data_IF_958545682892
#
_entry.id   IF_958545682892
#
_cell.length_a   1.000
_cell.length_b   1.000
_cell.length_c   1.000
_cell.angle_alpha   90.00
_cell.angle_beta   90.00
_cell.angle_gamma   90.00
#
_symmetry.space_group_name_H-M   'P 1'
#
loop_
_entity.id
_entity.type
_entity.pdbx_description
1 polymer ?
#
# COMPACT_ATOMS: atom_id res chain seq x y z
N UNK A 1 2.90 -31.41 -18.65
CA UNK A 1 2.57 -30.40 -18.69
C UNK A 1 3.62 -29.31 -19.31
N UNK A 2 4.65 -29.70 -18.55
CA UNK A 2 6.04 -28.95 -19.02
C UNK A 2 6.48 -28.61 -20.77
N UNK A 3 6.60 -29.07 -21.05
CA UNK A 3 7.20 -29.03 -22.35
C UNK A 3 6.16 -28.15 -23.54
N UNK A 4 4.68 -28.16 -23.92
CA UNK A 4 4.26 -27.34 -24.52
C UNK A 4 4.71 -26.04 -24.10
N UNK A 5 4.80 -25.63 -23.11
CA UNK A 5 4.75 -24.01 -22.83
C UNK A 5 6.38 -23.66 -23.32
N UNK A 6 7.59 -24.72 -22.85
CA UNK A 6 8.68 -24.26 -23.72
C UNK A 6 9.02 -23.82 -25.24
N UNK A 7 7.93 -24.43 -25.84
CA UNK A 7 8.07 -24.82 -27.17
C UNK A 7 7.47 -22.97 -27.71
N UNK A 8 6.34 -22.81 -26.93
CA UNK A 8 5.73 -21.44 -26.94
C UNK A 8 6.03 -20.32 -26.52
N UNK A 9 6.98 -20.08 -25.67
CA UNK A 9 8.09 -19.07 -25.89
C UNK A 9 9.04 -18.85 -25.67
N UNK A 10 9.33 -19.95 -27.19
CA UNK A 10 11.17 -20.09 -27.59
C UNK A 10 11.15 -19.06 -28.55
N UNK A 11 9.97 -18.43 -29.53
CA UNK A 11 10.17 -16.95 -30.38
C UNK A 11 10.61 -15.82 -29.42
N UNK A 12 10.03 -15.70 -28.36
CA UNK A 12 10.57 -14.68 -27.49
C UNK A 12 11.75 -14.52 -26.61
N UNK A 13 12.50 -15.70 -26.47
CA UNK A 13 13.58 -15.92 -25.48
C UNK A 13 14.78 -15.73 -26.94
N UNK A 14 14.50 -15.53 -28.05
CA UNK A 14 15.20 -15.75 -29.75
C UNK A 14 15.73 -13.81 -30.03
N UNK A 15 14.39 -13.19 -28.75
CA UNK A 15 14.27 -11.65 -29.20
C UNK A 15 15.10 -10.57 -27.83
N UNK A 16 15.48 -10.21 -28.24
CA UNK A 16 16.03 -8.80 -26.77
C UNK A 16 14.67 -8.71 -26.36
N UNK A 17 14.63 -9.46 -24.86
CA UNK A 17 13.57 -9.43 -23.74
C UNK A 17 13.58 -8.45 -23.17
N UNK A 18 14.57 -7.21 -23.40
CA UNK A 18 14.64 -5.64 -23.16
C UNK A 18 13.76 -4.93 -23.18
N UNK A 19 13.96 -4.91 -24.64
CA UNK A 19 13.25 -4.25 -25.84
C UNK A 19 12.35 -4.98 -26.49
N UNK A 20 11.15 -6.04 -25.48
CA UNK A 20 10.17 -5.95 -26.36
C UNK A 20 9.33 -4.79 -25.96
N UNK A 21 8.26 -4.63 -26.92
CA UNK A 21 6.96 -3.87 -26.70
C UNK A 21 5.95 -4.18 -25.37
N UNK A 22 5.19 -3.20 -25.13
CA UNK A 22 4.16 -3.69 -24.03
C UNK A 22 3.20 -5.07 -24.81
N UNK A 23 2.95 -5.37 -25.91
CA UNK A 23 1.92 -6.03 -26.29
C UNK A 23 2.63 -7.25 -26.50
N UNK A 24 4.07 -6.90 -26.40
CA UNK A 24 4.48 -8.45 -26.94
C UNK A 24 4.70 -9.30 -24.88
N UNK A 25 5.26 -8.28 -24.87
CA UNK A 25 5.10 -9.00 -22.74
C UNK A 25 3.87 -9.27 -22.40
N UNK A 26 3.44 -8.25 -22.76
CA UNK A 26 1.70 -8.77 -22.37
C UNK A 26 0.97 -10.48 -22.41
N UNK A 27 1.81 -10.92 -24.42
CA UNK A 27 1.12 -12.00 -24.35
C UNK A 27 2.17 -13.23 -24.32
N UNK A 28 3.64 -12.76 -23.63
CA UNK A 28 4.26 -13.39 -23.08
C UNK A 28 3.54 -13.64 -21.38
N UNK A 29 3.53 -12.65 -20.59
CA UNK A 29 2.95 -12.82 -19.44
C UNK A 29 1.77 -13.69 -19.48
N UNK A 30 0.95 -13.74 -20.44
CA UNK A 30 0.01 -14.71 -20.55
C UNK A 30 -0.27 -16.05 -20.58
N UNK A 31 1.08 -16.12 -21.79
CA UNK A 31 1.63 -17.75 -22.24
C UNK A 31 2.27 -18.47 -20.39
N UNK A 32 2.80 -17.53 -19.42
CA UNK A 32 3.33 -17.95 -18.54
C UNK A 32 2.34 -17.69 -17.08
N UNK A 33 1.04 -17.48 -17.86
CA UNK A 33 0.10 -17.23 -16.38
C UNK A 33 0.08 -19.01 -15.35
N UNK A 34 0.23 -20.22 -16.18
CA UNK A 34 0.54 -20.94 -15.31
C UNK A 34 1.88 -21.30 -14.47
N UNK A 35 3.43 -21.11 -14.38
CA UNK A 35 4.19 -20.81 -14.08
C UNK A 35 3.90 -19.22 -13.02
N UNK A 36 3.33 -17.94 -13.19
CA UNK A 36 2.94 -17.35 -12.20
C UNK A 36 2.36 -17.26 -11.50
N UNK A 37 1.03 -18.08 -11.63
CA UNK A 37 0.01 -18.23 -10.77
C UNK A 37 0.52 -19.06 -9.52
N UNK A 38 1.50 -20.41 -10.35
CA UNK A 38 2.73 -21.44 -9.44
C UNK A 38 3.21 -20.27 -8.42
N UNK A 39 3.87 -19.35 -9.00
CA UNK A 39 4.82 -18.61 -8.04
C UNK A 39 4.29 -17.63 -7.07
N UNK A 40 2.83 -17.09 -7.77
CA UNK A 40 1.99 -16.61 -6.14
C UNK A 40 1.53 -16.96 -5.55
N UNK A 41 0.66 -18.19 -5.77
CA UNK A 41 0.05 -19.43 -5.07
C UNK A 41 1.40 -20.11 -3.88
N UNK A 42 3.25 -20.21 -4.26
CA UNK A 42 4.58 -20.36 -3.42
C UNK A 42 4.22 -19.26 -2.27
N UNK A 43 4.02 -18.51 -3.03
CA UNK A 43 4.33 -17.05 -1.80
C UNK A 43 3.17 -16.85 -0.93
N UNK A 44 2.23 -17.01 -1.28
CA UNK A 44 0.62 -16.92 -0.41
C UNK A 44 1.23 -18.21 0.95
N UNK A 45 1.59 -19.29 -0.04
CA UNK A 45 1.04 -20.51 1.11
C UNK A 45 1.95 -20.17 2.13
N UNK A 46 3.17 -19.32 2.59
CA UNK A 46 4.57 -18.87 3.45
C UNK A 46 3.19 -18.20 4.29
N UNK A 47 2.26 -17.43 4.18
CA UNK A 47 1.79 -16.98 4.99
C UNK A 47 0.16 -17.43 4.84
N UNK A 48 -0.33 -18.01 6.17
CA UNK A 48 -1.25 -18.99 6.73
C UNK A 48 -2.76 -18.21 6.60
N UNK A 49 -2.58 -16.67 6.80
CA UNK A 49 -3.62 -15.87 7.17
C UNK A 49 -4.02 -14.47 6.84
N UNK A 50 -3.27 -14.15 5.82
CA UNK A 50 -3.34 -12.99 4.78
C UNK A 50 -4.77 -12.92 4.21
N UNK A 51 -5.76 -11.65 4.49
CA UNK A 51 -6.64 -11.66 3.35
C UNK A 51 -6.07 -10.79 2.37
N UNK A 52 -5.25 -11.06 1.74
CA UNK A 52 -4.85 -11.05 0.65
C UNK A 52 -5.07 -12.26 -0.55
N UNK A 53 -5.62 -11.56 -1.51
CA UNK A 53 -6.18 -12.24 -2.52
C UNK A 53 -5.29 -12.60 -3.81
N UNK A 54 -5.50 -13.56 -4.12
CA UNK A 54 -4.41 -13.90 -5.17
C UNK A 54 -4.54 -12.60 -6.29
N UNK A 55 -5.44 -12.05 -6.88
CA UNK A 55 -5.80 -10.92 -7.43
C UNK A 55 -4.65 -9.80 -7.37
N UNK A 56 -4.85 -9.49 -6.12
CA UNK A 56 -3.52 -8.44 -5.42
C UNK A 56 -2.53 -8.91 -5.50
N UNK A 57 -2.01 -9.73 -5.61
CA UNK A 57 -0.63 -10.40 -6.15
C UNK A 57 -0.50 -10.18 -7.84
N UNK A 58 -1.08 -9.84 -8.21
CA UNK A 58 -1.00 -9.93 -10.04
C UNK A 58 -0.43 -9.03 -10.60
N UNK A 59 -0.49 -7.74 -10.13
CA UNK A 59 0.51 -6.44 -10.04
C UNK A 59 1.54 -6.53 -9.91
N UNK A 60 2.01 -7.13 -8.90
CA UNK A 60 3.19 -7.50 -8.14
C UNK A 60 3.64 -8.24 -8.71
N UNK A 61 3.14 -9.59 -9.31
CA UNK A 61 3.83 -10.27 -10.62
C UNK A 61 4.22 -9.73 -11.68
N UNK A 62 3.77 -9.16 -11.91
CA UNK A 62 3.95 -8.30 -13.50
C UNK A 62 4.88 -7.74 -13.22
N UNK A 63 5.09 -6.57 -12.57
CA UNK A 63 6.28 -6.03 -12.42
C UNK A 63 7.78 -6.72 -11.67
N UNK A 64 7.46 -7.78 -11.27
CA UNK A 64 9.09 -8.84 -11.45
C UNK A 64 8.71 -9.13 -12.40
N UNK A 65 8.13 -9.86 -13.26
CA UNK A 65 8.23 -10.36 -14.53
C UNK A 65 8.64 -9.41 -15.53
N UNK A 66 8.36 -8.09 -15.54
CA UNK A 66 9.17 -7.14 -16.11
C UNK A 66 10.43 -6.72 -15.83
N UNK A 67 10.71 -6.47 -14.56
CA UNK A 67 11.84 -6.38 -13.96
C UNK A 67 12.95 -7.39 -14.62
N UNK A 68 12.55 -8.72 -14.51
CA UNK A 68 13.02 -9.76 -14.84
C UNK A 68 13.34 -9.78 -16.57
N UNK A 69 12.50 -9.24 -17.59
CA UNK A 69 13.05 -8.76 -18.82
C UNK A 69 14.19 -8.56 -19.18
N UNK A 70 14.22 -6.96 -18.35
CA UNK A 70 15.41 -6.40 -18.61
C UNK A 70 16.64 -6.63 -17.84
N UNK A 71 16.80 -7.90 -17.09
CA UNK A 71 17.65 -8.33 -16.57
C UNK A 71 18.43 -9.67 -16.99
N UNK A 72 17.63 -10.43 -17.44
CA UNK A 72 17.35 -11.98 -17.48
C UNK A 72 18.84 -12.20 -18.82
N UNK A 73 18.64 -11.39 -20.04
CA UNK A 73 19.53 -12.09 -20.66
C UNK A 73 21.02 -10.99 -20.62
N UNK A 74 20.45 -10.00 -20.21
CA UNK A 74 22.13 -8.96 -19.91
C UNK A 74 23.33 -9.46 -18.92
N UNK A 75 22.34 -9.82 -18.04
CA UNK A 75 22.87 -10.98 -16.42
C UNK A 75 23.32 -12.47 -17.08
N UNK A 76 23.19 -12.93 -17.82
CA UNK A 76 23.51 -14.21 -18.48
C UNK A 76 23.10 -15.13 -17.74
N UNK A 77 21.37 -15.15 -17.00
CA UNK A 77 21.27 -15.59 -15.92
C UNK A 77 21.18 -17.41 -16.72
N UNK A 78 21.78 -18.50 -15.61
CA UNK A 78 22.01 -19.69 -16.03
C UNK A 78 20.92 -20.48 -15.91
N UNK A 79 19.81 -20.08 -15.27
CA UNK A 79 18.68 -20.80 -14.69
C UNK A 79 17.37 -20.51 -16.32
N UNK A 80 16.73 -22.05 -16.60
CA UNK A 80 15.65 -22.09 -17.44
C UNK A 80 14.90 -20.44 -17.15
N UNK A 81 14.62 -20.23 -18.03
CA UNK A 81 13.47 -18.58 -18.09
C UNK A 81 12.29 -18.70 -17.21
N UNK A 82 11.53 -20.16 -17.67
CA UNK A 82 10.38 -20.21 -16.48
C UNK A 82 10.65 -20.58 -14.93
N UNK A 83 11.78 -20.68 -14.67
CA UNK A 83 11.96 -21.35 -13.80
C UNK A 83 12.70 -19.76 -12.71
N UNK A 84 13.43 -19.34 -13.39
CA UNK A 84 13.61 -17.25 -13.17
C UNK A 84 12.51 -16.44 -12.77
N UNK A 85 11.23 -16.57 -14.00
CA UNK A 85 10.21 -16.12 -13.48
C UNK A 85 9.64 -16.76 -12.05
N UNK A 86 9.33 -18.20 -11.91
CA UNK A 86 8.87 -18.42 -10.75
C UNK A 86 9.76 -18.08 -9.50
N UNK A 87 10.78 -17.61 -9.58
CA UNK A 87 11.50 -17.65 -8.62
C UNK A 87 11.59 -15.79 -7.93
N UNK A 88 11.52 -14.87 -9.29
CA UNK A 88 10.97 -13.37 -9.27
C UNK A 88 9.77 -12.97 -8.69
N UNK A 89 8.81 -13.78 -9.58
CA UNK A 89 7.37 -13.35 -9.02
C UNK A 89 6.87 -14.03 -7.29
N UNK A 90 7.88 -15.33 -7.00
CA UNK A 90 7.48 -15.78 -5.92
C UNK A 90 8.31 -14.61 -4.65
N UNK A 91 9.29 -13.98 -5.24
CA UNK A 91 9.96 -13.34 -4.08
C UNK A 91 9.58 -12.09 -3.98
N UNK A 92 8.70 -11.64 -5.22
CA UNK A 92 8.37 -10.21 -4.83
C UNK A 92 6.74 -10.31 -4.30
N UNK A 93 5.98 -11.16 -4.52
CA UNK A 93 4.95 -11.38 -3.69
C UNK A 93 5.48 -11.95 -2.57
N UNK A 94 6.41 -12.52 -2.19
CA UNK A 94 6.66 -12.74 -0.75
C UNK A 94 6.79 -11.20 0.48
N UNK A 95 7.40 -10.39 -0.83
CA UNK A 95 7.58 -8.86 0.20
C UNK A 95 6.95 -8.36 -0.44
N UNK A 96 6.05 -8.02 -0.94
CA UNK A 96 4.72 -7.68 -0.47
C UNK A 96 3.75 -8.31 0.30
N UNK A 97 3.87 -9.68 0.63
CA UNK A 97 3.02 -9.59 1.55
C UNK A 97 3.54 -9.83 3.13
N UNK A 98 5.37 -9.79 3.23
CA UNK A 98 6.03 -9.31 4.30
C UNK A 98 5.67 -7.71 4.71
N UNK A 99 5.47 -6.80 3.61
CA UNK A 99 5.66 -5.52 3.81
C UNK A 99 4.04 -5.29 4.71
N UNK A 100 2.64 -6.03 4.06
CA UNK A 100 1.81 -5.87 4.24
C UNK A 100 1.58 -6.05 6.22
N UNK A 101 2.20 -7.47 6.47
CA UNK A 101 2.64 -7.96 8.10
C UNK A 101 2.70 -6.47 8.88
N UNK A 102 4.35 -6.35 8.61
CA UNK A 102 5.03 -5.13 9.20
C UNK A 102 3.98 -4.29 9.23
N UNK A 103 3.52 -3.63 8.52
CA UNK A 103 2.28 -2.31 8.28
C UNK A 103 1.16 -2.89 9.56
N UNK A 104 0.84 -4.17 9.43
CA UNK A 104 -0.24 -4.45 10.52
C UNK A 104 0.24 -4.21 11.63
N UNK A 105 0.91 -5.00 12.02
CA UNK A 105 1.90 -5.03 12.94
C UNK A 105 1.92 -3.45 13.96
N UNK A 106 2.77 -2.68 12.85
CA UNK A 106 2.92 -1.30 13.21
C UNK A 106 1.71 -0.66 13.82
N UNK A 107 0.26 -0.85 13.23
CA UNK A 107 -0.93 -0.43 13.41
C UNK A 107 -1.15 -0.97 14.49
N UNK A 108 -0.97 -2.29 15.21
CA UNK A 108 -1.24 -2.72 16.37
C UNK A 108 -0.79 -2.36 17.24
N UNK A 109 0.75 -2.49 17.33
CA UNK A 109 1.65 -1.67 18.19
C UNK A 109 1.44 -0.23 18.96
N UNK A 110 1.02 0.30 17.70
CA UNK A 110 0.82 1.56 18.10
C UNK A 110 -0.67 1.99 18.72
N UNK A 111 -1.35 1.02 18.26
CA UNK A 111 -2.55 1.00 19.25
C UNK A 111 -2.58 0.44 20.22
N UNK A 112 -1.46 -0.63 21.30
CA UNK A 112 -1.27 -0.83 22.21
C UNK A 112 -0.99 0.10 23.16
N UNK A 113 0.58 1.37 22.15
CA UNK A 113 1.48 1.97 22.93
C UNK A 113 0.21 3.27 23.21
N UNK A 114 -0.42 4.03 22.58
CA UNK A 114 -1.59 4.50 23.10
C UNK A 114 -2.68 4.45 23.35
N UNK A 115 -3.50 4.43 24.88
CA UNK A 115 -4.46 3.96 25.42
C UNK A 115 -5.70 4.40 24.63
N UNK A 116 -5.55 3.29 23.34
CA UNK A 116 -7.14 3.53 22.78
C UNK A 116 -7.95 1.66 22.93
N UNK A 117 -9.16 2.01 23.62
CA UNK A 117 -9.71 0.69 23.85
C UNK A 117 -10.04 0.13 23.09
N UNK A 118 -9.28 -1.46 23.14
CA UNK A 118 -9.17 -2.54 21.64
C UNK A 118 -10.18 -2.96 21.02
N UNK A 119 -11.58 -2.62 22.19
CA UNK A 119 -12.76 -3.59 21.25
C UNK A 119 -13.33 -1.96 20.26
N UNK A 120 -12.66 -0.97 20.03
CA UNK A 120 -13.31 -0.24 18.92
C UNK A 120 -12.14 -0.24 17.67
N UNK A 121 -11.10 -1.55 17.73
CA UNK A 121 -10.35 -1.79 16.87
C UNK A 121 -10.80 -3.45 15.93
N UNK A 122 -11.52 -3.80 16.04
CA UNK A 122 -11.92 -5.25 16.06
C UNK A 122 -12.79 -5.00 14.71
N UNK A 123 -14.03 -4.19 14.39
CA UNK A 123 -14.89 -3.58 13.57
C UNK A 123 -13.93 -2.57 12.21
N UNK A 124 -12.56 -2.25 12.35
CA UNK A 124 -12.08 -1.50 11.70
C UNK A 124 -11.23 -2.36 10.03
N UNK A 125 -11.45 -3.54 10.68
CA UNK A 125 -10.48 -4.42 10.13
C UNK A 125 -11.48 -5.75 9.20
N UNK A 126 -12.81 -5.19 8.77
CA UNK A 126 -13.30 -5.90 7.77
C UNK A 126 -13.36 -4.92 6.45
N UNK A 127 -12.50 -5.53 5.73
CA UNK A 127 -12.70 -6.07 4.08
C UNK A 127 -12.65 -4.63 3.20
N UNK A 128 -11.81 -4.58 2.73
CA UNK A 128 -11.89 -3.40 1.17
C UNK A 128 -11.30 -2.32 1.69
N UNK A 129 -10.15 -1.73 1.39
CA UNK A 129 -9.86 -0.39 0.51
C UNK A 129 -8.31 -0.53 0.57
N UNK A 130 -7.96 -0.15 -0.63
CA UNK A 130 -6.31 0.63 -1.14
C UNK A 130 -6.38 1.91 -0.56
N UNK A 131 -7.29 2.10 0.19
CA UNK A 131 -7.97 3.73 0.68
C UNK A 131 -7.45 3.42 2.03
N UNK A 132 -6.93 2.33 2.60
CA UNK A 132 -6.23 2.31 3.93
C UNK A 132 -5.44 3.12 4.59
N UNK A 133 -4.33 4.05 4.00
CA UNK A 133 -3.46 4.66 4.47
C UNK A 133 -4.81 5.85 4.49
N UNK A 134 -5.18 6.95 3.33
CA UNK A 134 -5.94 7.71 3.88
C UNK A 134 -6.89 7.85 4.79
N UNK A 135 -7.63 6.63 4.83
CA UNK A 135 -8.80 6.52 5.94
C UNK A 135 -8.34 5.95 7.13
N UNK A 136 -7.00 5.22 7.42
CA UNK A 136 -6.29 5.09 8.69
C UNK A 136 -5.89 6.73 9.41
N UNK A 137 -5.63 7.57 7.81
CA UNK A 137 -5.27 9.14 8.64
C UNK A 137 -6.13 9.81 9.59
N UNK A 138 -7.58 9.86 8.48
CA UNK A 138 -9.00 10.27 8.71
C UNK A 138 -9.46 10.20 9.64
N UNK A 139 -9.32 8.70 9.90
CA UNK A 139 -9.37 7.99 11.43
C UNK A 139 -8.95 8.21 12.59
N UNK A 140 -7.61 8.23 12.24
CA UNK A 140 -6.94 9.20 13.63
C UNK A 140 -7.23 10.98 13.70
N UNK A 141 -7.26 11.57 12.89
CA UNK A 141 -8.08 12.66 12.96
C UNK A 141 -8.82 12.96 13.35
N UNK A 142 -9.99 11.77 12.97
CA UNK A 142 -11.76 12.05 13.58
C UNK A 142 -11.32 11.15 15.17
N UNK A 143 -10.30 10.59 15.74
CA UNK A 143 -10.05 10.00 17.15
C UNK A 143 -9.22 11.84 17.63
N UNK A 144 -8.18 12.16 17.23
CA UNK A 144 -7.89 13.13 18.24
C UNK A 144 -9.01 14.25 18.06
N UNK A 145 -9.82 14.57 16.95
CA UNK A 145 -10.97 15.58 17.41
C UNK A 145 -12.22 15.27 18.36
N UNK A 146 -12.00 13.22 18.71
CA UNK A 146 -13.49 13.21 19.51
C UNK A 146 -12.50 13.11 20.78
N UNK A 147 -11.49 13.12 21.37
CA UNK A 147 -10.80 13.41 22.15
C UNK A 147 -10.17 14.82 23.14
N UNK A 148 -10.65 15.52 21.60
CA UNK A 148 -10.24 17.04 22.00
C UNK A 148 -10.99 17.39 22.84
N UNK A 149 -10.69 17.95 23.98
CA UNK A 149 -10.89 19.19 24.64
C UNK A 149 -12.17 20.58 24.34
N UNK A 150 -11.57 20.70 23.29
CA UNK A 150 -11.81 22.44 22.61
C UNK A 150 -12.78 21.92 21.04
N UNK A 151 -14.37 21.57 21.72
CA UNK A 151 -15.28 21.58 20.83
C UNK A 151 -15.40 22.36 19.23
N UNK A 152 -14.45 23.37 19.28
CA UNK A 152 -14.38 24.41 18.26
C UNK A 152 -13.33 24.07 17.10
N UNK A 153 -11.89 22.90 18.02
CA UNK A 153 -11.41 22.83 17.17
C UNK A 153 -11.24 21.90 15.92
N UNK A 154 -12.37 21.23 15.60
CA UNK A 154 -12.82 20.32 14.38
C UNK A 154 -13.08 21.10 13.12
N UNK A 155 -14.31 21.91 13.93
CA UNK A 155 -15.13 22.99 12.67
C UNK A 155 -14.47 23.99 12.42
N UNK A 156 -13.27 24.55 13.10
CA UNK A 156 -12.28 25.55 12.96
C UNK A 156 -11.21 24.96 11.90
N UNK A 157 -10.50 23.62 12.17
CA UNK A 157 -9.30 23.48 11.53
C UNK A 157 -10.25 22.82 10.07
N UNK A 158 -11.13 21.94 10.15
CA UNK A 158 -11.75 22.04 8.99
C UNK A 158 -12.36 23.46 7.77
N UNK A 159 -12.10 24.09 8.64
CA UNK A 159 -12.62 25.37 7.64
C UNK A 159 -11.43 26.17 7.41
N UNK A 160 -10.31 26.46 7.83
CA UNK A 160 -8.82 26.43 7.57
C UNK A 160 -8.28 25.36 6.70
N UNK A 161 -8.07 24.49 6.60
CA UNK A 161 -7.95 23.42 5.47
C UNK A 161 -8.42 23.36 3.96
N UNK A 162 -9.55 24.32 4.37
CA UNK A 162 -10.58 25.02 3.11
C UNK A 162 -10.06 25.94 2.93
N UNK A 163 -9.44 26.72 3.57
CA UNK A 163 -8.41 28.29 2.80
C UNK A 163 -9.67 29.13 3.02
N UNK A 164 -10.82 28.79 4.05
CA UNK A 164 -11.28 29.92 4.31
C UNK A 164 -10.61 31.28 5.18
N UNK A 165 -10.80 32.44 4.68
CA UNK A 165 -9.94 33.43 5.15
C UNK A 165 -10.35 33.30 6.71
N UNK A 166 -9.36 33.42 7.72
CA UNK A 166 -9.42 33.88 9.04
C UNK A 166 -10.66 34.90 9.50
N UNK A 167 -10.86 35.83 8.91
CA UNK A 167 -11.76 36.90 9.12
C UNK A 167 -13.12 36.72 9.42
N UNK A 168 -13.43 35.49 8.34
CA UNK A 168 -14.89 35.07 8.07
C UNK A 168 -14.90 33.56 9.55
N UNK A 169 -13.59 32.76 9.83
CA UNK A 169 -14.00 31.79 10.49
C UNK A 169 -13.72 32.54 12.05
N UNK A 170 -12.93 33.66 12.89
CA UNK A 170 -13.35 34.25 14.34
C UNK A 170 -14.68 34.96 13.95
N UNK A 171 -15.10 35.68 13.05
CA UNK A 171 -16.50 36.19 13.22
C UNK A 171 -17.81 34.93 13.50
N UNK A 172 -17.05 33.64 11.96
CA UNK A 172 -18.39 32.82 12.59
C UNK A 172 -18.82 31.97 14.04
N UNK A 173 -17.26 31.67 14.08
CA UNK A 173 -17.56 31.09 16.02
C UNK A 173 -17.65 31.91 16.97
N UNK A 174 -17.82 33.58 16.75
CA UNK A 174 -17.56 34.46 17.62
C UNK A 174 -16.23 34.06 18.41
N UNK A 175 -15.18 34.35 18.15
CA UNK A 175 -13.93 33.92 19.05
C UNK A 175 -13.14 35.15 18.49
N UNK A 176 -12.00 35.22 19.28
CA UNK A 176 -10.77 36.46 19.36
C UNK A 176 -9.62 35.77 18.39
N UNK A 177 -9.28 36.83 17.73
CA UNK A 177 -8.47 36.27 16.62
C UNK A 177 -7.05 35.23 17.19
N UNK A 178 -6.53 35.54 18.79
CA UNK A 178 -5.83 35.32 18.96
C UNK A 178 -6.37 33.95 19.95
N UNK A 179 -7.24 33.34 20.05
CA UNK A 179 -8.07 31.90 20.38
C UNK A 179 -8.09 31.33 19.03
N UNK A 180 -8.79 31.85 17.81
CA UNK A 180 -8.34 30.92 16.67
C UNK A 180 -6.68 30.75 15.85
N UNK A 181 -5.92 31.78 16.15
CA UNK A 181 -4.63 31.32 16.19
C UNK A 181 -4.27 30.55 17.16
N UNK A 182 -4.29 30.06 18.69
CA UNK A 182 -3.88 29.40 19.41
C UNK A 182 -4.88 27.91 19.02
N UNK A 183 -5.60 27.85 19.02
CA UNK A 183 -6.48 26.38 18.05
C UNK A 183 -5.94 26.21 17.08
N UNK A 184 -5.46 26.70 16.32
CA UNK A 184 -5.05 25.80 14.53
C UNK A 184 -4.08 25.57 14.91
N UNK A 185 -2.15 26.88 15.45
CA UNK A 185 -1.45 26.38 15.91
C UNK A 185 -1.43 25.26 16.69
N UNK A 186 -2.02 24.67 17.51
CA UNK A 186 -2.13 23.63 18.63
C UNK A 186 -2.30 22.36 18.00
N UNK A 187 -3.86 22.35 17.22
CA UNK A 187 -4.34 21.43 16.56
C UNK A 187 -3.37 20.77 15.11
N UNK A 188 -2.53 22.12 14.53
CA UNK A 188 -1.32 21.44 13.49
C UNK A 188 -0.46 21.19 14.00
N UNK A 189 0.25 21.18 15.40
CA UNK A 189 1.06 21.11 16.12
C UNK A 189 0.50 19.43 16.44
N UNK A 190 0.07 19.24 17.06
CA UNK A 190 -0.29 17.96 17.72
C UNK A 190 -0.49 17.22 16.71
N UNK A 191 -1.56 17.11 15.51
CA UNK A 191 -1.47 16.38 14.07
C UNK A 191 0.13 15.99 13.47
N UNK A 192 0.55 17.38 13.60
CA UNK A 192 1.93 16.58 12.49
C UNK A 192 2.87 16.18 13.66
N UNK A 193 2.63 15.72 15.14
CA UNK A 193 3.28 15.05 15.95
C UNK A 193 3.01 13.67 15.50
N UNK A 194 1.38 13.12 15.35
CA UNK A 194 0.99 12.08 15.15
C UNK A 194 1.34 11.57 13.78
N UNK A 195 0.90 12.13 12.45
CA UNK A 195 1.15 12.06 11.58
C UNK A 195 2.46 11.89 10.86
N UNK A 196 3.24 13.19 11.33
CA UNK A 196 5.01 12.95 10.77
C UNK A 196 5.37 11.82 10.75
N UNK A 197 5.21 10.51 12.05
CA UNK A 197 6.02 9.61 12.04
C UNK A 197 5.72 8.30 11.36
N UNK A 198 4.32 8.62 10.76
CA UNK A 198 3.67 7.65 9.69
C UNK A 198 4.13 7.65 8.20
N UNK A 199 4.54 8.73 7.56
CA UNK A 199 5.16 9.05 6.65
C UNK A 199 6.64 9.15 6.44
N UNK A 200 7.59 8.63 6.84
CA UNK A 200 8.39 8.48 6.73
C UNK A 200 8.77 7.02 7.07
#
# INVERSE_FOLDING_TARGET
>A
MSFKIEEKIKPFLEMDLSKLELEDKTKLFLLLSPPINYGIKKAMSKFHSLPLEHHDLMSYAWIAFDELLQVYQTKNIKKKFIWSVIDAVTWKCTDACTKYINNRHKVLNMSLSNSIKQEHLENIVSEEDYMGYNFAIEEIINLYFKNCNDKLAKPIFEMYIRDVPKKHIFTKFNISRNKLKKIIEKTTTDLKKIIEPLMD
#
